data_IF_272581930206
#
_entry.id   IF_272581930206
#
_cell.length_a   1.000
_cell.length_b   1.000
_cell.length_c   1.000
_cell.angle_alpha   90.00
_cell.angle_beta   90.00
_cell.angle_gamma   90.00
#
_symmetry.space_group_name_H-M   'P 1'
#
loop_
_entity.id
_entity.type
_entity.pdbx_description
1 polymer ?
#
# COMPACT_ATOMS: atom_id res chain seq x y z
N UNK A 1 0.07 8.24 -35.60
CA UNK A 1 0.79 6.86 -34.85
C UNK A 1 0.89 7.76 -33.54
N UNK A 2 1.11 6.58 -32.72
CA UNK A 2 1.03 7.13 -31.21
C UNK A 2 2.69 7.46 -31.19
N UNK A 3 2.99 8.77 -30.56
CA UNK A 3 4.02 8.65 -30.22
C UNK A 3 4.94 7.85 -29.29
N UNK A 4 5.65 7.39 -29.71
CA UNK A 4 6.96 6.36 -29.12
C UNK A 4 7.09 6.93 -27.23
N UNK A 5 7.16 8.35 -27.23
CA UNK A 5 7.14 8.98 -25.79
C UNK A 5 5.74 8.57 -25.06
N UNK A 6 4.42 8.49 -25.39
CA UNK A 6 3.40 8.56 -24.92
C UNK A 6 3.24 6.08 -25.32
N UNK A 7 4.20 5.68 -25.43
CA UNK A 7 3.87 4.48 -25.36
C UNK A 7 4.18 3.76 -23.55
N UNK A 8 3.56 2.80 -23.42
CA UNK A 8 3.51 2.30 -22.49
C UNK A 8 4.83 1.73 -21.62
N UNK A 9 5.60 1.11 -22.90
CA UNK A 9 6.74 0.69 -22.28
C UNK A 9 7.64 1.68 -22.21
N UNK A 10 7.85 2.97 -22.75
CA UNK A 10 8.70 4.27 -22.70
C UNK A 10 8.25 4.73 -21.08
N UNK A 11 6.97 4.98 -21.33
CA UNK A 11 6.48 5.65 -19.71
C UNK A 11 6.81 4.86 -18.27
N UNK A 12 6.79 3.50 -18.51
CA UNK A 12 7.47 2.59 -17.59
C UNK A 12 8.72 2.33 -17.20
N UNK A 13 9.39 2.27 -18.26
CA UNK A 13 10.82 2.25 -18.57
C UNK A 13 11.88 3.61 -17.77
N UNK A 14 11.12 4.68 -18.06
CA UNK A 14 11.82 6.11 -17.53
C UNK A 14 11.64 5.77 -16.13
N UNK A 15 10.39 5.33 -15.39
CA UNK A 15 10.71 5.20 -13.99
C UNK A 15 11.58 4.07 -13.19
N UNK A 16 11.95 3.32 -13.85
CA UNK A 16 13.18 2.30 -13.39
C UNK A 16 14.53 3.13 -13.02
N UNK A 17 14.29 2.39 -11.62
CA UNK A 17 15.77 2.67 -10.94
C UNK A 17 17.29 1.99 -11.70
N UNK A 18 18.38 2.91 -11.44
CA UNK A 18 19.52 2.56 -11.63
C UNK A 18 19.55 0.67 -11.03
N UNK A 19 19.25 0.86 -10.17
CA UNK A 19 19.34 -0.43 -9.62
C UNK A 19 18.23 -1.57 -10.19
N UNK A 20 16.92 -1.42 -10.82
CA UNK A 20 16.51 -2.03 -11.54
C UNK A 20 17.00 -2.40 -12.72
N UNK A 21 17.60 -1.09 -13.65
CA UNK A 21 17.91 -1.47 -15.05
C UNK A 21 19.21 -2.38 -15.22
N UNK A 22 20.01 -2.08 -13.89
CA UNK A 22 21.15 -3.30 -14.27
C UNK A 22 20.60 -4.85 -13.72
N UNK A 23 19.67 -4.71 -12.82
CA UNK A 23 18.96 -6.00 -12.70
C UNK A 23 18.19 -7.14 -13.68
N UNK A 24 17.72 -5.90 -14.56
CA UNK A 24 17.00 -6.22 -15.65
C UNK A 24 17.90 -6.56 -16.80
N UNK A 25 19.12 -5.96 -16.99
CA UNK A 25 19.88 -6.60 -18.00
C UNK A 25 20.20 -8.00 -17.48
N UNK A 26 20.08 -8.35 -16.09
CA UNK A 26 20.58 -9.59 -16.20
C UNK A 26 19.64 -10.87 -16.25
N UNK A 27 18.24 -10.37 -16.03
CA UNK A 27 16.95 -10.94 -16.20
C UNK A 27 16.57 -10.93 -17.73
N UNK A 28 16.83 -10.44 -18.91
CA UNK A 28 16.69 -10.13 -20.74
C UNK A 28 17.65 -11.05 -20.74
N UNK A 29 19.44 -11.21 -20.19
CA UNK A 29 20.05 -12.03 -20.65
C UNK A 29 19.95 -13.68 -20.08
N UNK A 30 19.06 -13.90 -19.11
CA UNK A 30 19.25 -15.86 -18.93
C UNK A 30 18.18 -15.93 -20.20
N UNK A 31 18.24 -17.09 -20.67
CA UNK A 31 17.73 -18.24 -21.27
C UNK A 31 15.99 -18.83 -21.07
N UNK A 32 16.02 -18.40 -19.89
CA UNK A 32 14.54 -19.00 -18.92
C UNK A 32 13.87 -18.13 -19.21
N UNK A 33 14.18 -16.70 -19.78
CA UNK A 33 13.30 -15.69 -19.59
C UNK A 33 12.75 -15.17 -21.22
N UNK A 34 13.73 -15.26 -21.51
CA UNK A 34 14.11 -15.02 -23.33
C UNK A 34 15.02 -15.43 -23.74
N UNK A 35 14.66 -15.78 -25.38
CA UNK A 35 15.76 -15.86 -26.24
C UNK A 35 16.31 -14.86 -27.32
N UNK A 36 15.31 -13.95 -27.45
CA UNK A 36 15.38 -13.29 -28.46
C UNK A 36 16.06 -12.16 -28.31
N UNK A 37 17.56 -11.95 -29.17
CA UNK A 37 18.56 -11.01 -29.08
C UNK A 37 17.58 -9.68 -29.49
N UNK A 38 16.84 -9.49 -30.19
CA UNK A 38 15.86 -8.68 -30.74
C UNK A 38 15.46 -7.21 -29.57
N UNK A 39 14.95 -8.25 -28.84
CA UNK A 39 13.92 -7.42 -27.67
C UNK A 39 15.72 -7.06 -26.29
N UNK A 40 16.25 -8.22 -26.44
CA UNK A 40 17.42 -7.28 -25.54
C UNK A 40 17.77 -6.05 -26.13
N UNK A 41 18.55 -6.30 -27.41
CA UNK A 41 18.83 -4.92 -28.34
C UNK A 41 18.14 -3.44 -28.31
N UNK A 42 16.77 -3.51 -27.89
CA UNK A 42 15.87 -2.68 -27.57
C UNK A 42 15.72 -2.16 -26.44
N UNK A 43 16.09 -3.55 -25.47
CA UNK A 43 16.68 -2.63 -24.06
C UNK A 43 17.61 -1.84 -24.03
N UNK A 44 18.85 -2.23 -24.50
CA UNK A 44 20.18 -1.68 -24.25
C UNK A 44 20.21 -0.38 -25.10
N UNK A 45 19.36 -0.26 -26.59
CA UNK A 45 19.24 1.06 -27.02
C UNK A 45 18.10 2.02 -25.85
N UNK A 46 17.42 1.74 -25.05
CA UNK A 46 16.64 2.64 -24.20
C UNK A 46 17.70 3.44 -23.08
N UNK A 47 18.22 1.63 -22.50
CA UNK A 47 19.36 1.71 -21.69
C UNK A 47 20.03 3.11 -21.99
N UNK A 48 20.93 3.25 -22.64
CA UNK A 48 22.02 4.40 -22.91
C UNK A 48 21.27 5.39 -23.53
N UNK A 49 19.89 5.91 -23.90
CA UNK A 49 19.18 7.28 -24.21
C UNK A 49 19.09 7.29 -23.15
N UNK A 50 18.43 6.86 -21.86
CA UNK A 50 18.39 7.30 -20.38
C UNK A 50 19.59 7.78 -19.84
N UNK A 51 20.74 7.03 -20.02
CA UNK A 51 22.11 7.10 -19.38
C UNK A 51 22.34 8.82 -20.02
N UNK A 52 22.46 8.91 -21.18
CA UNK A 52 22.61 9.96 -22.26
C UNK A 52 21.77 11.19 -22.03
N UNK A 53 20.18 11.05 -20.99
CA UNK A 53 19.44 12.00 -20.64
C UNK A 53 19.00 12.82 -22.40
N UNK A 54 18.94 11.84 -23.35
CA UNK A 54 18.39 11.93 -24.70
C UNK A 54 16.93 12.12 -25.17
N UNK A 55 16.11 12.22 -23.90
CA UNK A 55 14.67 12.20 -23.82
C UNK A 55 14.08 10.75 -24.47
N UNK A 56 12.63 10.55 -25.07
CA UNK A 56 12.21 9.82 -25.59
C UNK A 56 12.90 9.36 -26.72
N UNK A 57 13.15 8.47 -27.44
CA UNK A 57 13.52 7.96 -28.85
C UNK A 57 12.12 7.91 -29.84
N UNK A 58 12.72 8.39 -31.23
CA UNK A 58 12.22 8.05 -32.07
C UNK A 58 11.97 6.51 -32.27
N UNK A 59 11.24 6.37 -33.15
CA UNK A 59 10.35 4.99 -33.48
C UNK A 59 11.49 4.52 -34.45
N UNK A 60 11.62 5.16 -35.66
CA UNK A 60 13.08 4.96 -36.74
C UNK A 60 14.03 4.53 -36.00
N UNK A 61 14.70 5.13 -34.90
CA UNK A 61 16.09 5.39 -34.52
C UNK A 61 15.97 3.74 -33.36
N UNK A 62 15.08 3.62 -32.48
CA UNK A 62 14.49 2.61 -31.92
C UNK A 62 14.79 1.14 -32.87
N UNK A 63 14.02 1.27 -33.95
CA UNK A 63 14.03 0.50 -35.11
C UNK A 63 15.02 0.05 -35.33
N UNK A 64 15.91 0.74 -35.94
CA UNK A 64 17.36 0.32 -36.86
C UNK A 64 18.49 -0.02 -35.93
N UNK A 65 18.56 0.65 -34.43
CA UNK A 65 19.35 -0.21 -33.51
C UNK A 65 18.40 -1.16 -33.19
N UNK A 66 17.81 -1.74 -33.22
CA UNK A 66 17.07 -3.24 -32.90
C UNK A 66 16.91 -3.96 -34.32
N UNK A 67 16.71 -3.47 -35.10
CA UNK A 67 17.30 -4.44 -36.38
C UNK A 67 18.02 -3.96 -37.58
N UNK A 68 19.52 -3.81 -37.71
CA UNK A 68 20.18 -3.49 -38.10
C UNK A 68 20.50 -3.61 -39.53
N UNK A 69 19.82 -4.82 -40.11
CA UNK A 69 19.47 -4.96 -41.27
C UNK A 69 18.47 -4.96 -41.69
N UNK A 70 17.36 -4.72 -41.53
CA UNK A 70 15.97 -4.41 -41.29
C UNK A 70 15.69 -3.53 -42.57
N UNK A 71 14.53 -3.35 -43.36
CA UNK A 71 13.84 -1.75 -43.75
C UNK A 71 13.27 -1.76 -42.36
N UNK A 72 12.59 -0.84 -42.32
CA UNK A 72 11.57 0.15 -41.18
C UNK A 72 10.40 -0.47 -41.16
N UNK A 73 10.06 -1.59 -40.15
CA UNK A 73 8.26 -2.32 -39.96
C UNK A 73 8.05 -1.55 -38.64
N UNK A 74 7.09 -0.77 -38.43
CA UNK A 74 6.62 -0.46 -37.43
C UNK A 74 5.74 -1.56 -36.20
N UNK A 75 5.22 -2.38 -37.34
CA UNK A 75 4.40 -3.88 -36.83
C UNK A 75 5.48 -4.28 -35.66
N UNK A 76 6.43 -4.69 -36.73
CA UNK A 76 7.81 -5.66 -36.10
C UNK A 76 8.23 -4.97 -34.90
N UNK A 77 8.55 -3.24 -34.82
CA UNK A 77 9.06 -2.69 -33.50
C UNK A 77 7.81 -3.02 -32.40
N UNK A 78 6.64 -2.55 -32.70
CA UNK A 78 5.43 -2.71 -31.47
C UNK A 78 5.39 -3.98 -30.98
N UNK A 79 5.61 -4.94 -31.86
CA UNK A 79 5.71 -6.55 -31.19
C UNK A 79 6.77 -6.31 -30.41
N UNK A 80 8.15 -6.31 -30.79
CA UNK A 80 9.23 -6.12 -29.85
C UNK A 80 8.85 -5.33 -28.70
N UNK A 81 8.33 -4.22 -28.78
CA UNK A 81 7.90 -3.19 -27.65
C UNK A 81 7.48 -3.86 -26.87
N UNK A 82 6.15 -4.28 -27.15
CA UNK A 82 5.16 -4.94 -26.38
C UNK A 82 6.31 -6.65 -25.30
N UNK A 83 7.24 -7.47 -26.12
CA UNK A 83 7.35 -8.61 -25.55
C UNK A 83 8.55 -7.74 -24.53
N UNK A 84 9.04 -6.54 -24.69
CA UNK A 84 9.57 -6.05 -23.79
C UNK A 84 9.05 -5.54 -22.84
N UNK A 85 8.06 -4.96 -22.82
CA UNK A 85 7.17 -4.74 -21.97
C UNK A 85 6.42 -5.73 -21.04
N UNK A 86 6.30 -6.75 -21.69
CA UNK A 86 5.94 -7.62 -20.63
C UNK A 86 6.87 -8.39 -19.85
N UNK A 87 8.41 -8.48 -20.18
CA UNK A 87 9.48 -8.63 -19.86
C UNK A 87 9.75 -8.34 -18.93
N UNK A 88 10.03 -6.49 -18.84
CA UNK A 88 9.91 -5.73 -17.34
C UNK A 88 8.81 -6.23 -16.29
N UNK A 89 7.70 -6.05 -16.72
CA UNK A 89 6.63 -6.34 -16.14
C UNK A 89 6.96 -8.01 -15.30
N UNK A 90 7.17 -8.90 -15.94
CA UNK A 90 7.46 -10.52 -15.21
C UNK A 90 8.96 -9.78 -14.34
N UNK A 91 9.52 -9.02 -14.68
CA UNK A 91 10.86 -8.56 -14.08
C UNK A 91 10.32 -7.71 -12.60
N UNK A 92 9.65 -7.10 -12.71
CA UNK A 92 8.99 -6.34 -11.69
C UNK A 92 8.18 -6.88 -10.80
N UNK A 93 7.77 -8.30 -11.35
CA UNK A 93 6.66 -9.17 -10.48
C UNK A 93 8.06 -9.70 -9.71
N UNK A 94 8.75 -10.50 -10.19
CA UNK A 94 9.93 -11.20 -9.90
C UNK A 94 10.74 -10.73 -8.74
N UNK A 95 10.76 -8.96 -8.53
CA UNK A 95 11.50 -8.27 -7.57
C UNK A 95 10.55 -8.14 -6.54
N UNK A 96 9.52 -7.73 -7.30
CA UNK A 96 8.17 -7.46 -6.33
C UNK A 96 8.36 -8.76 -4.92
N UNK A 97 8.40 -9.88 -5.55
CA UNK A 97 8.16 -11.00 -4.94
C UNK A 97 9.49 -12.21 -4.59
N UNK A 98 10.47 -10.94 -4.31
CA UNK A 98 11.99 -11.33 -4.03
C UNK A 98 12.14 -11.90 -2.57
N UNK A 99 13.28 -12.89 -2.62
CA UNK A 99 13.05 -13.97 -1.14
C UNK A 99 12.98 -13.39 0.45
N UNK A 100 11.73 -13.85 0.07
CA UNK A 100 11.72 -12.72 1.59
C UNK A 100 10.75 -12.15 2.11
N UNK A 101 9.78 -11.67 0.96
CA UNK A 101 8.68 -10.94 1.00
C UNK A 101 7.73 -11.51 1.21
N UNK A 102 6.58 -11.01 2.88
CA UNK A 102 5.62 -11.84 3.40
C UNK A 102 4.81 -12.43 2.03
N UNK A 103 4.48 -11.70 1.09
CA UNK A 103 4.10 -12.66 0.04
C UNK A 103 4.22 -13.90 -0.44
N UNK A 104 5.51 -13.50 -1.03
CA UNK A 104 6.23 -14.70 -1.15
C UNK A 104 6.53 -15.89 -0.52
N UNK A 105 6.22 -15.92 1.05
CA UNK A 105 6.31 -17.16 1.81
C UNK A 105 5.16 -17.92 1.61
N UNK A 106 3.99 -16.81 2.18
CA UNK A 106 2.53 -17.18 1.83
C UNK A 106 2.44 -17.96 0.69
N UNK A 107 3.17 -17.68 -0.56
CA UNK A 107 2.68 -18.13 -1.46
C UNK A 107 3.65 -19.97 -1.77
N UNK A 108 4.69 -19.81 -1.07
CA UNK A 108 5.41 -20.75 -0.92
C UNK A 108 4.93 -21.51 -0.07
N UNK A 109 4.19 -21.23 1.42
CA UNK A 109 3.61 -22.42 2.28
C UNK A 109 2.70 -23.15 1.80
N UNK A 110 1.43 -22.52 0.57
CA UNK A 110 0.28 -22.77 -0.07
C UNK A 110 0.88 -23.41 -0.85
N UNK A 111 1.85 -23.32 -1.63
CA UNK A 111 2.64 -24.56 -2.71
C UNK A 111 2.89 -25.91 -1.81
N UNK A 112 3.89 -25.80 -0.67
CA UNK A 112 4.20 -26.98 0.10
C UNK A 112 3.09 -28.06 0.50
N UNK A 113 1.77 -27.05 0.91
CA UNK A 113 0.33 -27.48 1.71
C UNK A 113 0.00 -28.35 0.21
N UNK A 114 -0.36 -27.93 -0.79
CA UNK A 114 -0.55 -28.13 -1.89
C UNK A 114 -0.22 -29.92 -2.92
N UNK A 115 0.94 -29.50 -2.23
CA UNK A 115 2.21 -30.54 -2.76
C UNK A 115 2.21 -31.65 -1.80
N UNK A 116 1.77 -31.77 -0.91
CA UNK A 116 2.39 -33.07 0.45
C UNK A 116 2.91 -32.62 1.14
N UNK A 117 4.05 -31.49 1.15
CA UNK A 117 5.45 -31.30 1.82
C UNK A 117 5.33 -31.16 3.21
N UNK A 118 4.81 -31.84 3.93
CA UNK A 118 4.69 -31.53 5.63
C UNK A 118 5.64 -30.96 5.83
N UNK A 119 6.78 -31.30 6.33
CA UNK A 119 8.01 -30.65 6.65
C UNK A 119 8.31 -29.39 6.57
N UNK A 120 8.09 -29.07 4.82
CA UNK A 120 8.45 -27.76 4.36
C UNK A 120 7.48 -26.67 4.47
N UNK A 121 6.13 -27.62 4.38
CA UNK A 121 5.19 -26.65 5.28
C UNK A 121 5.52 -26.17 6.79
N UNK A 122 5.22 -26.80 7.69
CA UNK A 122 5.61 -26.58 8.98
C UNK A 122 6.80 -25.86 9.09
N UNK A 123 7.54 -25.84 8.46
CA UNK A 123 8.88 -25.01 8.63
C UNK A 123 8.78 -23.28 8.14
N UNK A 124 7.77 -23.54 6.69
CA UNK A 124 7.68 -22.16 6.47
C UNK A 124 6.78 -21.71 7.15
N UNK A 125 5.81 -22.12 7.88
CA UNK A 125 4.56 -21.45 9.12
C UNK A 125 5.57 -21.22 9.93
N UNK A 126 6.16 -21.86 10.31
CA UNK A 126 7.27 -21.02 11.62
C UNK A 126 7.69 -20.25 11.16
N UNK A 127 7.86 -19.61 10.17
CA UNK A 127 9.40 -18.82 9.81
C UNK A 127 7.87 -17.48 9.51
N UNK A 128 6.59 -18.25 8.71
CA UNK A 128 5.82 -16.96 8.74
C UNK A 128 5.51 -17.07 10.00
N UNK A 129 5.14 -17.29 11.17
CA UNK A 129 4.68 -16.83 12.20
C UNK A 129 5.20 -16.03 13.02
N UNK A 130 6.67 -15.93 12.97
CA UNK A 130 7.81 -14.92 13.51
C UNK A 130 8.07 -13.68 12.14
N UNK A 131 7.79 -13.86 11.20
CA UNK A 131 8.07 -12.45 10.02
C UNK A 131 6.13 -12.01 10.38
N UNK A 132 5.35 -12.14 10.41
CA UNK A 132 3.87 -11.73 10.75
C UNK A 132 3.94 -10.87 12.14
N UNK A 133 4.41 -11.96 12.86
CA UNK A 133 4.64 -11.24 14.68
C UNK A 133 5.49 -9.88 14.67
N UNK A 134 6.26 -9.66 13.86
CA UNK A 134 7.99 -8.86 14.00
C UNK A 134 7.48 -7.69 12.56
N UNK A 135 5.98 -8.15 12.06
CA UNK A 135 5.80 -6.75 11.36
C UNK A 135 5.61 -5.55 11.87
N UNK A 136 6.23 -4.72 10.93
CA UNK A 136 6.47 -3.55 11.91
C UNK A 136 5.42 -2.64 12.11
N UNK A 137 4.34 -2.95 11.44
CA UNK A 137 2.73 -1.78 11.16
C UNK A 137 1.62 -2.94 12.38
N UNK A 138 1.05 -2.37 12.92
CA UNK A 138 0.02 -2.88 13.50
C UNK A 138 -1.40 -1.74 13.11
N UNK A 139 -1.32 -1.93 11.18
CA UNK A 139 -2.41 -1.30 10.88
C UNK A 139 -3.75 -2.49 10.31
N UNK A 140 -4.58 -2.20 9.20
CA UNK A 140 -5.07 -3.26 8.94
C UNK A 140 -4.88 -4.37 8.34
N UNK A 141 -3.32 -4.48 7.74
CA UNK A 141 -2.85 -5.24 7.16
C UNK A 141 -2.00 -5.83 7.81
N UNK A 142 -1.81 -5.80 9.05
CA UNK A 142 -1.28 -6.51 9.90
C UNK A 142 -1.89 -7.50 10.20
N UNK A 143 -3.54 -7.31 10.33
CA UNK A 143 -4.41 -8.53 10.91
C UNK A 143 -4.86 -9.24 9.72
N UNK A 144 -4.52 -8.60 8.55
CA UNK A 144 -5.03 -8.98 6.96
C UNK A 144 -3.92 -10.59 7.26
N UNK A 145 -2.68 -9.87 7.44
CA UNK A 145 -1.29 -11.03 7.45
C UNK A 145 -1.50 -12.25 8.38
N UNK A 146 -2.16 -11.97 9.69
CA UNK A 146 -2.75 -12.88 10.84
C UNK A 146 -3.79 -13.48 10.24
N UNK A 147 -4.96 -12.80 9.76
CA UNK A 147 -5.72 -13.75 9.29
C UNK A 147 -5.38 -14.81 8.06
N UNK A 148 -4.42 -14.30 7.06
CA UNK A 148 -4.03 -15.41 6.41
C UNK A 148 -3.13 -16.29 6.52
N UNK A 149 -2.23 -16.22 7.55
CA UNK A 149 -1.59 -16.97 8.74
C UNK A 149 -2.74 -18.31 9.07
N UNK A 150 -3.43 -17.57 9.85
CA UNK A 150 -4.67 -18.73 10.32
C UNK A 150 -5.03 -19.62 9.37
N UNK A 151 -5.57 -18.88 7.91
CA UNK A 151 -6.43 -19.61 6.92
C UNK A 151 -5.88 -20.42 6.42
N UNK A 152 -4.33 -20.37 6.29
CA UNK A 152 -3.44 -21.06 5.64
C UNK A 152 -3.01 -22.23 6.77
N UNK A 153 -2.91 -22.15 7.89
CA UNK A 153 -3.01 -22.97 8.71
C UNK A 153 -3.75 -24.07 8.65
N UNK A 154 -5.06 -23.97 9.23
CA UNK A 154 -6.45 -24.40 8.74
C UNK A 154 -6.44 -25.20 7.76
N UNK A 155 -6.34 -24.69 6.50
CA UNK A 155 -6.32 -25.57 5.35
C UNK A 155 -5.43 -26.98 5.80
N UNK A 156 -3.99 -26.47 6.44
CA UNK A 156 -3.23 -27.56 6.10
C UNK A 156 -3.86 -28.70 7.53
N UNK A 157 -4.24 -28.28 8.31
CA UNK A 157 -4.90 -29.25 9.49
C UNK A 157 -6.20 -30.15 8.90
N UNK A 158 -7.18 -29.57 7.86
CA UNK A 158 -7.81 -30.09 7.43
C UNK A 158 -7.83 -30.93 6.71
N UNK A 159 -6.42 -30.98 5.98
CA UNK A 159 -5.87 -31.97 4.73
C UNK A 159 -5.14 -33.02 5.96
N UNK A 160 -4.16 -32.93 6.53
CA UNK A 160 -3.54 -33.08 6.82
C UNK A 160 -4.12 -34.53 8.70
N UNK A 161 -4.66 -33.98 9.21
CA UNK A 161 -4.84 -34.22 10.58
C UNK A 161 -6.43 -34.58 10.44
N UNK A 162 -6.78 -35.58 10.18
CA UNK A 162 -8.52 -35.89 10.35
C UNK A 162 -8.94 -35.66 11.92
N UNK A 163 -8.29 -36.11 13.00
CA UNK A 163 -8.83 -35.81 14.26
C UNK A 163 -8.45 -34.69 15.30
N UNK A 164 -7.50 -33.74 14.48
CA UNK A 164 -6.92 -32.32 15.32
C UNK A 164 -7.76 -31.14 15.00
N UNK A 165 -8.00 -30.82 16.24
CA UNK A 165 -8.72 -29.70 16.26
C UNK A 165 -8.36 -28.76 15.43
N UNK A 166 -9.45 -28.09 15.01
CA UNK A 166 -9.08 -26.72 13.99
C UNK A 166 -8.61 -25.72 14.59
N UNK A 167 -8.01 -24.40 13.97
CA UNK A 167 -7.83 -23.27 14.54
C UNK A 167 -8.79 -22.44 13.70
N UNK A 168 -9.94 -23.03 14.38
CA UNK A 168 -11.60 -21.94 13.72
C UNK A 168 -11.53 -20.72 14.02
N UNK A 169 -11.79 -21.18 15.38
CA UNK A 169 -11.50 -19.96 16.70
C UNK A 169 -10.74 -18.79 16.21
N UNK A 170 -9.81 -18.99 16.16
CA UNK A 170 -8.53 -18.22 15.85
C UNK A 170 -9.06 -17.62 14.21
N UNK A 171 -8.95 -18.44 13.23
CA UNK A 171 -9.58 -17.62 11.93
C UNK A 171 -10.42 -16.58 12.40
N UNK A 172 -12.10 -17.15 12.96
CA UNK A 172 -13.05 -15.96 13.02
C UNK A 172 -12.65 -15.08 13.70
N UNK A 173 -12.15 -14.75 15.28
CA UNK A 173 -11.27 -13.73 15.44
C UNK A 173 -10.62 -12.83 15.02
N UNK A 174 -9.55 -13.38 14.17
CA UNK A 174 -8.73 -12.68 13.48
C UNK A 174 -9.97 -11.79 11.84
N UNK A 175 -10.70 -12.67 11.31
CA UNK A 175 -11.54 -11.84 10.21
C UNK A 175 -12.33 -11.04 11.32
N UNK A 176 -12.98 -10.79 12.41
CA UNK A 176 -13.59 -9.81 13.16
C UNK A 176 -12.78 -8.60 13.24
N UNK A 177 -11.43 -8.65 13.58
CA UNK A 177 -10.54 -7.55 13.87
C UNK A 177 -9.77 -7.17 12.50
N UNK A 178 -9.81 -8.28 11.32
CA UNK A 178 -9.67 -7.71 10.13
C UNK A 178 -10.60 -6.89 9.56
N UNK A 179 -11.75 -7.55 9.92
CA UNK A 179 -13.05 -6.68 9.04
C UNK A 179 -12.78 -5.42 9.75
N UNK A 180 -13.04 -4.90 11.15
CA UNK A 180 -13.15 -4.05 12.05
C UNK A 180 -12.36 -2.92 11.32
N UNK A 181 -11.11 -3.08 11.38
CA UNK A 181 -10.24 -2.43 10.97
C UNK A 181 -9.84 -1.76 9.65
N UNK A 182 -10.46 -2.78 8.82
CA UNK A 182 -10.55 -2.37 7.14
C UNK A 182 -11.86 -1.26 7.19
N UNK A 183 -12.95 -1.98 7.76
CA UNK A 183 -14.50 -0.65 7.76
C UNK A 183 -14.40 0.32 8.48
N UNK A 184 -13.69 0.43 9.56
CA UNK A 184 -13.51 1.87 10.05
C UNK A 184 -13.11 2.63 9.46
N UNK A 185 -11.50 2.10 9.26
CA UNK A 185 -10.65 3.09 8.02
C UNK A 185 -11.24 3.70 6.64
N UNK A 186 -12.01 2.62 6.38
CA UNK A 186 -12.57 2.56 4.68
C UNK A 186 -13.78 4.31 5.31
N UNK A 187 -14.58 4.01 5.95
CA UNK A 187 -15.72 4.60 6.90
C UNK A 187 -14.82 5.82 7.11
N UNK A 188 -14.21 6.38 7.97
CA UNK A 188 -13.67 7.66 7.66
C UNK A 188 -12.77 8.35 6.53
N UNK A 189 -11.99 7.40 5.33
CA UNK A 189 -12.32 8.30 4.38
C UNK A 189 -13.40 8.54 3.47
N UNK A 190 -14.57 7.53 3.96
CA UNK A 190 -15.87 8.29 3.08
C UNK A 190 -16.21 9.47 4.02
N UNK A 191 -16.48 9.59 5.19
CA UNK A 191 -17.06 10.93 5.43
C UNK A 191 -15.58 12.39 5.18
N UNK A 192 -14.60 11.64 4.84
CA UNK A 192 -13.47 12.71 4.22
C UNK A 192 -13.96 13.41 3.01
N UNK A 193 -14.36 12.29 2.35
CA UNK A 193 -14.84 12.61 0.60
C UNK A 193 -16.20 13.07 1.00
N UNK A 194 -17.12 12.85 1.91
CA UNK A 194 -18.57 13.70 2.11
C UNK A 194 -17.81 14.88 2.12
N UNK A 195 -17.43 15.27 2.96
CA UNK A 195 -17.22 16.76 3.76
C UNK A 195 -16.40 17.53 2.22
N UNK A 196 -15.85 16.84 1.04
CA UNK A 196 -15.40 17.78 0.45
C UNK A 196 -16.64 17.60 -0.85
N UNK A 197 -16.77 16.64 -1.16
CA UNK A 197 -17.63 16.50 -2.46
C UNK A 197 -19.16 16.24 -2.61
N UNK A 198 -19.85 16.75 -0.99
CA UNK A 198 -21.16 16.75 -1.48
C UNK A 198 -21.45 15.06 -1.15
N UNK A 199 -21.25 14.34 -1.49
CA UNK A 199 -21.61 12.82 -2.22
C UNK A 199 -21.89 12.25 -0.92
N UNK A 200 -23.73 11.30 -0.81
CA UNK A 200 -24.17 10.19 0.03
C UNK A 200 -23.26 9.19 0.16
N UNK A 201 -23.07 8.76 1.15
CA UNK A 201 -22.22 7.36 1.01
C UNK A 201 -23.20 6.32 2.10
N UNK A 202 -23.45 4.73 1.78
CA UNK A 202 -24.33 4.10 2.07
C UNK A 202 -23.19 3.58 3.50
N UNK A 203 -22.92 3.53 4.72
CA UNK A 203 -22.08 3.08 5.71
C UNK A 203 -21.95 1.14 5.77
N UNK A 204 -23.42 1.04 5.29
CA UNK A 204 -23.77 -0.99 4.72
C UNK A 204 -23.65 -0.88 6.64
N UNK A 205 -23.18 -2.25 6.93
CA UNK A 205 -22.85 -3.01 8.51
C UNK A 205 -21.84 -2.07 8.89
N UNK A 206 -21.69 -1.04 9.20
CA UNK A 206 -20.96 -0.46 10.65
C UNK A 206 -21.52 -0.33 11.42
N UNK A 207 -22.64 0.75 10.98
CA UNK A 207 -24.00 1.07 11.78
C UNK A 207 -24.16 -0.32 13.35
N UNK A 208 -24.53 -1.34 12.93
CA UNK A 208 -24.87 -2.45 13.81
C UNK A 208 -23.90 -3.02 14.61
N UNK A 209 -22.45 -2.77 13.81
CA UNK A 209 -21.39 -3.83 14.19
C UNK A 209 -20.61 -2.46 15.12
N UNK A 210 -20.88 -1.29 15.02
CA UNK A 210 -19.85 0.14 15.90
C UNK A 210 -20.23 0.24 17.79
N UNK A 211 -21.38 -0.36 17.77
CA UNK A 211 -22.10 -1.04 19.26
C UNK A 211 -20.64 -1.94 20.00
N UNK A 212 -20.82 -3.21 18.76
CA UNK A 212 -19.66 -4.24 19.14
C UNK A 212 -18.14 -3.76 19.90
N UNK A 213 -17.87 -2.78 19.01
CA UNK A 213 -16.38 -2.46 18.98
C UNK A 213 -15.90 -2.07 20.41
N UNK A 214 -16.83 -1.44 21.04
CA UNK A 214 -16.46 -0.84 22.34
C UNK A 214 -17.24 -2.50 23.55
N UNK A 215 -18.23 -3.31 23.01
CA UNK A 215 -18.43 -4.13 24.08
C UNK A 215 -17.99 -5.35 24.53
N UNK A 216 -17.21 -5.77 23.04
CA UNK A 216 -16.14 -6.84 22.87
C UNK A 216 -15.18 -6.75 23.11
N UNK A 217 -14.34 -5.17 23.70
CA UNK A 217 -13.21 -4.54 24.20
C UNK A 217 -12.15 -5.08 22.62
N UNK A 218 -12.49 -4.40 21.52
CA UNK A 218 -11.83 -3.98 19.98
C UNK A 218 -10.68 -2.96 20.00
N UNK A 219 -10.89 -2.35 21.30
CA UNK A 219 -10.65 -1.02 21.99
C UNK A 219 -9.30 -1.10 21.72
N UNK A 220 -8.75 -2.37 22.56
CA UNK A 220 -7.33 -2.62 22.99
C UNK A 220 -6.31 -2.87 21.70
N UNK A 221 -6.87 -2.65 20.21
CA UNK A 221 -6.64 -2.90 18.95
C UNK A 221 -6.38 -1.72 18.36
N UNK A 222 -5.21 -1.14 18.36
CA UNK A 222 -4.78 0.43 17.63
C UNK A 222 -5.18 0.70 16.53
N UNK A 223 -5.37 -0.41 14.91
CA UNK A 223 -5.85 -0.36 13.90
C UNK A 223 -7.79 0.21 14.23
N UNK A 224 -8.12 -0.69 15.16
CA UNK A 224 -9.08 -0.55 15.62
C UNK A 224 -9.57 1.01 16.37
N UNK A 225 -9.09 0.97 17.23
CA UNK A 225 -9.22 2.05 17.96
C UNK A 225 -8.92 3.42 17.60
N UNK A 226 -7.59 3.37 16.70
CA UNK A 226 -7.79 4.92 16.15
C UNK A 226 -8.75 5.46 14.76
N UNK A 227 -8.77 4.57 13.82
CA UNK A 227 -10.62 4.34 13.42
C UNK A 227 -11.65 4.15 14.55
N UNK A 228 -11.70 4.05 14.98
CA UNK A 228 -13.36 4.31 15.65
C UNK A 228 -13.17 5.66 16.75
N UNK A 229 -11.83 5.78 17.37
CA UNK A 229 -12.34 7.70 17.69
C UNK A 229 -12.45 8.95 16.34
N UNK A 230 -11.62 8.21 15.04
CA UNK A 230 -11.48 9.01 14.35
C UNK A 230 -13.08 8.96 13.56
N UNK A 231 -13.85 7.66 13.33
CA UNK A 231 -15.19 7.86 12.78
C UNK A 231 -16.18 8.47 14.21
N UNK A 232 -15.76 8.28 15.05
CA UNK A 232 -16.52 9.01 16.50
C UNK A 232 -16.41 10.38 16.58
N UNK A 233 -15.61 11.19 16.61
CA UNK A 233 -15.41 12.91 16.52
C UNK A 233 -15.67 13.13 15.27
N UNK A 234 -15.51 12.62 13.89
CA UNK A 234 -16.26 12.89 12.65
C UNK A 234 -17.84 13.09 12.49
N UNK A 235 -18.65 12.16 13.36
CA UNK A 235 -19.98 12.14 13.17
C UNK A 235 -20.70 12.73 14.55
N UNK A 236 -20.22 13.04 15.14
CA UNK A 236 -20.69 13.00 16.70
C UNK A 236 -21.15 15.11 16.87
N UNK A 237 -21.89 15.26 17.44
CA UNK A 237 -21.81 16.68 17.59
C UNK A 237 -21.06 17.05 18.97
N UNK A 238 -20.88 15.80 20.36
CA UNK A 238 -19.87 16.57 21.17
C UNK A 238 -19.15 15.52 20.98
N UNK A 239 -17.87 15.84 20.64
CA UNK A 239 -16.66 15.05 20.00
C UNK A 239 -15.30 15.37 20.72
N UNK A 240 -14.89 16.20 21.77
CA UNK A 240 -14.03 16.35 22.23
C UNK A 240 -13.11 14.76 22.71
N UNK A 241 -13.68 14.80 23.42
CA UNK A 241 -13.47 13.11 24.16
C UNK A 241 -12.87 12.23 23.47
N UNK A 242 -13.51 11.70 21.93
CA UNK A 242 -13.73 11.06 21.55
C UNK A 242 -11.78 12.05 20.40
N UNK A 243 -12.19 12.85 20.32
CA UNK A 243 -11.52 13.59 19.35
C UNK A 243 -9.67 13.64 20.47
N UNK A 244 -9.63 13.72 21.83
CA UNK A 244 -8.57 13.37 22.47
C UNK A 244 -7.77 12.16 22.72
N UNK A 245 -9.35 11.23 23.04
CA UNK A 245 -8.57 9.58 22.50
C UNK A 245 -8.25 9.11 21.52
N UNK A 246 -8.43 9.69 20.69
CA UNK A 246 -7.88 9.63 19.16
C UNK A 246 -6.71 10.20 19.29
N UNK A 247 -5.73 11.21 19.84
CA UNK A 247 -4.67 11.67 19.62
C UNK A 247 -4.03 11.15 20.45
N UNK A 248 -4.71 10.59 21.92
CA UNK A 248 -3.66 9.95 22.75
C UNK A 248 -3.43 8.35 21.82
N UNK A 249 -4.28 7.65 20.91
CA UNK A 249 -3.64 6.74 20.42
C UNK A 249 -3.00 6.91 19.48
N UNK A 250 -3.38 7.59 18.22
CA UNK A 250 -2.29 8.61 17.18
C UNK A 250 -0.98 8.66 17.88
N UNK A 251 -0.47 9.19 19.02
CA UNK A 251 0.70 9.90 19.51
C UNK A 251 1.61 8.40 20.16
N UNK A 252 0.70 7.73 20.55
CA UNK A 252 1.26 6.09 20.96
C UNK A 252 1.56 5.07 20.22
N UNK A 253 1.06 5.06 18.79
CA UNK A 253 1.04 3.87 18.12
C UNK A 253 1.56 4.57 16.35
N UNK A 254 1.63 5.90 16.36
CA UNK A 254 1.86 6.18 15.36
C UNK A 254 2.83 5.31 14.16
N UNK A 255 4.26 5.57 14.85
CA UNK A 255 5.47 4.68 14.77
C UNK A 255 4.94 3.27 13.86
N UNK A 256 3.87 2.74 14.80
CA UNK A 256 3.37 1.30 13.89
C UNK A 256 2.33 1.50 12.72
N UNK A 257 2.26 2.23 12.15
CA UNK A 257 1.71 2.93 11.18
C UNK A 257 2.70 3.09 9.40
N UNK A 258 2.03 2.96 8.77
CA UNK A 258 2.92 3.04 7.32
C UNK A 258 2.69 4.96 7.64
N UNK A 259 3.32 5.64 6.98
CA UNK A 259 3.73 6.78 7.05
C UNK A 259 2.90 7.96 6.06
N UNK A 260 2.04 6.89 5.01
CA UNK A 260 0.98 7.68 4.51
C UNK A 260 0.18 7.47 5.21
N UNK A 261 -0.52 6.36 5.71
CA UNK A 261 -1.11 6.26 6.98
C UNK A 261 -1.29 6.91 8.23
N UNK A 262 -0.57 7.13 8.58
CA UNK A 262 -0.25 8.76 9.60
C UNK A 262 -0.58 9.69 9.21
N UNK A 263 -0.08 9.89 7.96
CA UNK A 263 -0.47 11.64 7.50
C UNK A 263 -1.77 11.47 6.99
N UNK A 264 -2.33 10.60 6.23
CA UNK A 264 -3.51 10.90 6.33
C UNK A 264 -4.77 11.05 7.59
N UNK A 265 -4.46 10.10 8.32
CA UNK A 265 -4.75 10.50 10.02
C UNK A 265 -4.75 11.85 10.62
N UNK A 266 -3.43 12.43 10.49
CA UNK A 266 -3.18 13.69 10.97
C UNK A 266 -4.02 14.86 10.00
N UNK A 267 -4.24 14.59 8.65
CA UNK A 267 -5.01 15.43 8.06
C UNK A 267 -6.64 15.42 8.22
N UNK A 268 -7.35 14.29 8.54
CA UNK A 268 -8.62 13.84 8.96
C UNK A 268 -8.58 14.78 10.23
N UNK A 269 -7.84 14.51 11.26
CA UNK A 269 -8.08 15.20 12.65
C UNK A 269 -7.57 16.93 12.47
N UNK A 270 -6.72 17.59 11.72
CA UNK A 270 -6.69 18.81 11.17
C UNK A 270 -7.72 19.46 10.27
N UNK A 271 -8.41 18.82 9.42
CA UNK A 271 -10.08 18.99 9.33
C UNK A 271 -10.84 19.25 9.58
N UNK A 272 -10.84 18.46 10.80
CA UNK A 272 -11.70 18.49 11.78
C UNK A 272 -11.40 19.39 12.58
N UNK A 273 -10.34 19.70 13.13
CA UNK A 273 -10.25 20.90 14.06
C UNK A 273 -10.48 22.43 13.16
N UNK A 274 -9.88 22.41 12.12
CA UNK A 274 -10.63 23.65 11.48
C UNK A 274 -11.97 24.01 11.09
N UNK A 275 -12.79 22.66 11.07
CA UNK A 275 -14.13 23.01 10.80
C UNK A 275 -14.85 23.16 12.19
N UNK A 276 -14.59 22.75 13.38
CA UNK A 276 -14.41 23.31 14.52
C UNK A 276 -14.54 24.50 15.21
N UNK A 277 -13.51 25.26 14.55
CA UNK A 277 -12.51 26.47 14.29
C UNK A 277 -13.81 27.43 14.37
N UNK A 278 -13.94 27.05 12.71
CA UNK A 278 -14.76 27.89 12.15
C UNK A 278 -16.42 27.63 12.61
N UNK A 279 -16.91 26.95 13.12
CA UNK A 279 -17.79 27.01 14.17
C UNK A 279 -17.77 28.16 15.58
N UNK A 280 -16.66 28.09 15.72
CA UNK A 280 -16.40 29.16 17.24
C UNK A 280 -15.84 28.10 18.36
N UNK A 281 -15.40 26.72 17.92
CA UNK A 281 -15.20 25.71 19.02
C UNK A 281 -14.09 26.04 19.56
N UNK A 282 -13.17 27.12 20.44
CA UNK A 282 -12.55 26.96 21.41
C UNK A 282 -11.24 25.97 21.50
N UNK A 283 -12.17 25.38 21.92
CA UNK A 283 -10.96 24.13 22.69
C UNK A 283 -10.12 23.66 21.59
N UNK A 284 -11.14 23.29 20.16
CA UNK A 284 -9.70 22.87 19.00
C UNK A 284 -9.03 23.58 18.51
N UNK A 285 -8.26 24.67 18.93
CA UNK A 285 -7.54 25.67 18.51
C UNK A 285 -6.53 25.32 19.04
N UNK A 286 -5.94 24.84 20.39
CA UNK A 286 -5.04 23.76 21.05
C UNK A 286 -4.73 22.57 20.37
N UNK A 287 -5.80 21.81 20.26
CA UNK A 287 -5.78 20.51 19.01
C UNK A 287 -5.06 21.00 18.01
N UNK A 288 -5.71 21.81 17.36
CA UNK A 288 -5.24 22.17 15.59
C UNK A 288 -3.91 22.37 15.95
N UNK A 289 -3.16 23.69 16.87
CA UNK A 289 -1.46 23.90 16.79
C UNK A 289 -0.80 22.44 17.17
N UNK A 290 -1.25 22.00 17.79
CA UNK A 290 -0.25 20.67 18.45
C UNK A 290 -0.29 19.81 17.05
N UNK A 291 -0.83 19.39 16.00
CA UNK A 291 -1.06 18.74 15.18
C UNK A 291 -0.30 19.81 14.22
N UNK A 292 -0.50 20.35 14.29
CA UNK A 292 0.47 21.72 13.02
C UNK A 292 1.43 21.40 13.59
N UNK A 293 2.37 21.54 14.73
CA UNK A 293 3.35 21.29 15.05
C UNK A 293 4.15 20.17 14.75
N UNK A 294 3.77 19.14 15.42
CA UNK A 294 4.03 17.51 14.44
C UNK A 294 4.26 17.66 13.38
N UNK A 295 3.05 18.10 12.35
CA UNK A 295 3.24 17.60 10.65
C UNK A 295 4.56 18.93 10.30
N UNK A 296 4.44 19.77 11.05
CA UNK A 296 5.87 20.89 10.86
C UNK A 296 6.83 20.17 10.71
N UNK A 297 7.48 19.49 12.00
CA UNK A 297 8.44 18.50 12.64
C UNK A 297 8.39 17.14 12.17
N UNK A 298 7.92 17.03 11.38
CA UNK A 298 7.57 15.47 10.58
C UNK A 298 7.68 15.40 9.48
N UNK A 299 7.67 16.84 8.56
CA UNK A 299 7.66 16.85 7.48
C UNK A 299 5.93 17.00 6.38
N UNK A 300 5.20 15.83 6.70
CA UNK A 300 4.29 15.28 6.68
C UNK A 300 3.01 16.80 5.68
N UNK A 301 3.35 18.00 6.31
CA UNK A 301 2.47 19.27 5.73
C UNK A 301 3.07 19.86 4.56
N UNK A 302 4.18 19.19 4.60
CA UNK A 302 5.51 19.47 3.45
C UNK A 302 5.14 18.95 1.93
N UNK A 303 4.75 19.75 0.73
CA UNK A 303 5.01 19.24 -0.72
C UNK A 303 6.47 19.62 -1.24
N UNK A 304 6.98 18.55 -1.72
CA UNK A 304 8.24 18.88 -1.89
C UNK A 304 8.90 19.83 -1.62
N UNK A 305 8.91 20.26 0.02
CA UNK A 305 10.07 20.85 1.40
C UNK A 305 8.99 22.22 1.19
N UNK A 306 7.78 22.95 0.95
CA UNK A 306 7.02 23.43 0.72
C UNK A 306 5.70 23.80 1.41
N UNK A 307 5.96 24.88 2.14
CA UNK A 307 3.76 24.76 2.54
C UNK A 307 2.81 25.19 1.70
N UNK A 308 1.86 24.53 1.76
CA UNK A 308 0.63 25.63 0.97
C UNK A 308 0.27 26.77 1.73
N UNK A 309 -0.03 27.34 1.02
CA UNK A 309 -0.44 28.78 1.18
C UNK A 309 -1.77 28.96 1.82
N UNK A 310 -3.33 27.62 1.89
CA UNK A 310 -3.72 27.24 2.73
C UNK A 310 -3.32 27.06 4.26
N UNK A 311 -2.38 25.95 4.42
CA UNK A 311 -1.95 25.43 5.22
C UNK A 311 -1.00 26.48 6.24
N UNK A 312 0.08 27.76 5.75
CA UNK A 312 0.48 28.22 6.20
C UNK A 312 -0.37 29.71 7.21
N UNK A 313 -1.42 30.23 6.09
CA UNK A 313 -2.64 31.17 6.68
C UNK A 313 -3.27 30.23 7.68
N UNK A 314 -4.14 29.07 7.86
CA UNK A 314 -4.41 28.58 8.87
C UNK A 314 -3.61 28.13 9.85
N UNK A 315 -2.50 28.08 10.06
CA UNK A 315 -1.43 28.25 11.21
C UNK A 315 -1.37 29.60 11.61
N UNK A 316 -1.30 30.45 10.71
CA UNK A 316 -1.15 31.60 11.04
C UNK A 316 -2.42 32.51 11.90
N UNK A 317 -3.55 31.76 11.64
CA UNK A 317 -4.63 32.68 11.95
C UNK A 317 -4.81 31.41 13.45
N UNK A 318 -4.35 30.56 13.98
CA UNK A 318 -4.35 29.57 15.17
C UNK A 318 -3.16 30.37 16.08
N UNK A 319 -1.96 30.45 15.58
CA UNK A 319 -1.00 31.29 16.40
C UNK A 319 -1.64 32.81 17.49
#
# INVERSE_FOLDING_TARGET
MEKFSDSKLWLLFEKLSKKELRQLRNFLRSPFYTRRDDVFRLYEYLRRRREKSSGSPSAEGAFAYTFPDAHYDGLKLRGTMSDLLELIEQYLLSNHFEKGALPAQFALASIYRARGLDKHFQWAMKLLKRKVGRFPYQNADFHNHKLAYQTELMYYQTRSQRTVQLNLQEVSEQMDRQYLAQKLRHACTQLSHQAVYKTEYDFGLLTPVLSKVEEMGFLDIPAIAIYYYCYRFLTEAYSLEFFQAFREQLSSYAIHFPEEERKDLYLLALNFCIRQLNQGSGPFAREAWEIYRIGLKEGFLLDNGNLSRFTFNNIAGIA
#
